data_IF_013694823880
#
_entry.id   IF_013694823880
#
_cell.length_a   1.000
_cell.length_b   1.000
_cell.length_c   1.000
_cell.angle_alpha   90.00
_cell.angle_beta   90.00
_cell.angle_gamma   90.00
#
_symmetry.space_group_name_H-M   'P 1'
#
loop_
_entity.id
_entity.type
_entity.pdbx_description
1 polymer ?
#
# COMPACT_ATOMS: atom_id res chain seq x y z
N UNK A 1 -19.31 -26.02 -7.86
CA UNK A 1 -18.88 -24.56 -7.75
C UNK A 1 -17.30 -24.53 -7.70
N UNK A 2 -16.56 -24.92 -8.66
CA UNK A 2 -14.79 -24.56 -8.89
C UNK A 2 -14.49 -23.40 -8.36
N UNK A 3 -13.75 -23.47 -7.04
CA UNK A 3 -13.33 -22.12 -6.73
C UNK A 3 -11.83 -22.23 -7.58
N UNK A 4 -11.52 -21.41 -8.21
CA UNK A 4 -10.77 -20.39 -8.64
C UNK A 4 -9.94 -20.02 -7.75
N UNK A 5 -8.53 -21.31 -6.94
CA UNK A 5 -8.11 -20.74 -6.58
C UNK A 5 -6.87 -19.58 -6.96
N UNK A 6 -7.08 -18.06 -7.25
CA UNK A 6 -6.02 -17.55 -7.79
C UNK A 6 -4.64 -18.07 -7.40
N UNK A 7 -3.56 -18.45 -7.91
CA UNK A 7 -2.20 -18.82 -7.67
C UNK A 7 -1.31 -17.50 -7.35
N UNK A 8 -1.56 -16.63 -6.20
CA UNK A 8 -1.03 -16.06 -5.95
C UNK A 8 0.67 -16.13 -6.15
N UNK A 9 1.31 -15.74 -6.86
CA UNK A 9 2.99 -15.98 -7.06
C UNK A 9 3.62 -14.72 -6.84
N UNK A 10 4.41 -14.94 -5.50
CA UNK A 10 5.21 -14.00 -5.35
C UNK A 10 6.10 -13.38 -6.26
N UNK A 11 5.64 -12.31 -6.93
CA UNK A 11 6.50 -11.75 -8.26
C UNK A 11 8.08 -11.48 -7.75
N UNK A 12 8.72 -11.83 -7.15
CA UNK A 12 9.69 -11.42 -6.09
C UNK A 12 11.19 -10.96 -7.22
N UNK A 13 10.82 -10.91 -8.96
CA UNK A 13 11.38 -10.32 -9.90
C UNK A 13 11.51 -8.38 -9.96
N UNK A 14 10.24 -8.54 -9.16
CA UNK A 14 10.09 -6.83 -9.09
C UNK A 14 9.37 -6.56 -7.69
N UNK A 15 10.74 -6.47 -6.97
CA UNK A 15 9.81 -6.47 -5.14
C UNK A 15 9.21 -5.05 -5.19
N UNK A 16 8.28 -4.98 -4.60
CA UNK A 16 7.69 -3.91 -4.06
C UNK A 16 8.40 -2.81 -2.44
N UNK A 17 8.49 -1.54 -3.13
CA UNK A 17 9.58 -1.14 -1.90
C UNK A 17 8.33 -0.52 -0.98
N UNK A 18 8.60 -0.54 0.52
CA UNK A 18 7.63 -0.21 1.51
C UNK A 18 7.82 1.15 1.71
N UNK A 19 6.92 1.72 1.74
CA UNK A 19 6.57 3.32 1.84
C UNK A 19 5.94 3.69 2.65
N UNK A 20 5.46 4.89 3.11
CA UNK A 20 4.55 5.53 3.93
C UNK A 20 4.09 6.75 2.81
N UNK A 21 3.28 8.02 3.45
CA UNK A 21 2.66 9.14 2.55
C UNK A 21 4.05 9.77 2.09
N UNK A 22 5.00 10.37 3.26
CA UNK A 22 5.97 11.10 2.99
C UNK A 22 7.10 10.84 1.82
N UNK A 23 7.61 9.69 2.39
CA UNK A 23 8.45 8.37 1.05
C UNK A 23 7.71 8.32 -0.11
N UNK A 24 6.20 8.52 -0.21
CA UNK A 24 5.97 7.74 -1.65
C UNK A 24 6.59 8.79 -2.69
N UNK A 25 6.85 10.16 -2.38
CA UNK A 25 7.00 10.90 -3.88
C UNK A 25 8.38 10.80 -4.22
N UNK A 26 9.52 10.10 -3.72
CA UNK A 26 10.87 9.49 -3.54
C UNK A 26 10.55 7.87 -4.97
N UNK A 27 9.30 7.88 -4.70
CA UNK A 27 8.58 6.47 -5.78
C UNK A 27 7.87 6.37 -6.70
N UNK A 28 8.11 7.76 -7.27
CA UNK A 28 7.20 8.21 -8.51
C UNK A 28 7.63 7.34 -9.98
N UNK A 29 6.62 6.49 -10.20
CA UNK A 29 6.99 5.54 -11.45
C UNK A 29 7.66 4.08 -11.30
N UNK A 30 7.56 4.03 -9.63
CA UNK A 30 7.73 2.27 -8.99
C UNK A 30 6.90 1.80 -8.47
N UNK A 31 6.84 0.89 -8.50
CA UNK A 31 6.28 -0.41 -8.02
C UNK A 31 6.88 -0.61 -6.27
N UNK A 32 5.28 0.25 -5.48
CA UNK A 32 5.50 0.47 -3.47
C UNK A 32 4.34 -0.40 -3.41
N UNK A 33 4.67 -0.74 -2.05
CA UNK A 33 3.61 -1.45 -0.36
C UNK A 33 3.56 -0.83 -0.05
N UNK A 34 2.26 -0.22 0.17
CA UNK A 34 2.07 0.66 1.33
C UNK A 34 0.40 0.43 2.24
N UNK A 35 0.78 0.92 3.93
CA UNK A 35 -1.02 0.49 4.37
C UNK A 35 -1.41 2.07 4.40
N UNK A 36 -2.47 1.94 4.35
CA UNK A 36 -3.63 2.53 4.57
C UNK A 36 -4.81 2.37 5.14
N UNK A 37 -5.12 3.37 6.37
CA UNK A 37 -6.33 2.86 6.82
C UNK A 37 -7.40 4.16 5.75
N UNK A 38 -8.33 2.90 5.26
CA UNK A 38 -9.21 3.50 4.90
C UNK A 38 -10.76 5.06 5.27
N UNK A 39 -10.24 5.67 4.93
CA UNK A 39 -11.53 6.93 5.05
C UNK A 39 -12.44 6.88 4.31
N UNK A 40 -12.63 7.16 3.42
CA UNK A 40 -13.64 6.38 2.30
C UNK A 40 -13.69 6.15 0.76
N UNK A 41 -14.41 5.70 0.25
CA UNK A 41 -14.23 4.39 -0.74
C UNK A 41 -15.39 5.22 -1.87
N UNK A 42 -14.80 5.84 -2.55
CA UNK A 42 -15.94 6.52 -3.84
C UNK A 42 -15.38 5.77 -5.10
N UNK A 43 -16.60 5.54 -5.74
CA UNK A 43 -16.39 6.03 -7.39
C UNK A 43 -15.21 4.68 -8.39
N UNK A 44 -14.27 3.58 -7.84
CA UNK A 44 -13.12 3.01 -8.00
C UNK A 44 -12.00 3.94 -7.83
N UNK A 45 -12.18 5.16 -6.47
CA UNK A 45 -10.74 5.87 -5.84
C UNK A 45 -11.38 5.72 -4.53
N UNK A 46 -9.96 4.84 -3.21
CA UNK A 46 -10.18 4.99 -2.26
C UNK A 46 -9.75 6.05 -1.45
N UNK A 47 -9.62 6.91 -0.85
CA UNK A 47 -8.97 7.77 0.18
C UNK A 47 -8.42 7.12 1.51
N UNK A 48 -7.33 7.06 1.71
CA UNK A 48 -6.77 6.51 3.08
C UNK A 48 -5.72 6.93 3.47
N UNK A 49 -5.34 6.93 5.04
CA UNK A 49 -4.56 7.63 5.58
C UNK A 49 -3.40 6.64 5.62
N UNK A 50 -2.25 7.23 5.38
CA UNK A 50 -0.82 6.19 5.83
C UNK A 50 -0.64 6.36 7.12
N UNK A 51 0.68 5.09 7.33
CA UNK A 51 0.76 5.53 9.09
C UNK A 51 1.56 6.16 9.52
N UNK A 52 1.80 7.61 8.37
CA UNK A 52 2.98 8.43 8.94
C UNK A 52 1.51 9.84 9.13
N UNK A 53 0.38 9.42 8.98
CA UNK A 53 -0.90 10.26 8.98
C UNK A 53 -1.11 11.10 7.63
N UNK A 54 -0.52 10.88 6.68
CA UNK A 54 -0.48 11.59 5.30
C UNK A 54 -1.99 10.83 4.47
N UNK A 55 -2.53 11.95 4.04
CA UNK A 55 -3.68 11.14 2.87
C UNK A 55 -3.22 10.84 1.50
N UNK A 56 -3.37 9.72 1.21
CA UNK A 56 -3.15 8.77 0.07
C UNK A 56 -4.46 8.67 -1.17
N UNK A 57 -4.31 8.84 -2.17
CA UNK A 57 -6.00 8.56 -3.18
C UNK A 57 -5.38 7.18 -4.17
N UNK A 58 -5.77 5.69 -3.35
CA UNK A 58 -5.71 4.58 -4.02
C UNK A 58 -6.26 4.17 -5.21
N UNK A 59 -6.28 4.26 -6.33
CA UNK A 59 -7.16 4.31 -7.21
C UNK A 59 -6.77 2.69 -8.24
N UNK A 60 -7.93 2.10 -8.75
CA UNK A 60 -7.96 1.22 -9.23
C UNK A 60 -9.42 0.66 -9.28
N UNK A 61 -9.03 -0.78 -10.08
CA UNK A 61 -10.79 -1.43 -9.09
C UNK A 61 -10.60 -2.12 -8.27
N UNK A 62 -10.32 -1.48 -7.21
CA UNK A 62 -10.56 -2.09 -5.64
C UNK A 62 -12.24 -2.84 -5.08
N UNK A 63 -11.91 -3.60 -4.45
CA UNK A 63 -13.06 -4.27 -3.82
C UNK A 63 -13.47 -3.01 -2.80
N UNK A 64 -14.75 -3.12 -2.38
CA UNK A 64 -15.29 -2.02 -1.20
C UNK A 64 -14.82 -2.31 0.32
N UNK A 65 -14.11 -1.73 0.36
CA UNK A 65 -13.14 -1.77 2.14
C UNK A 65 -14.10 -1.19 3.10
N UNK A 66 -14.49 -1.67 4.48
CA UNK A 66 -15.04 -0.73 5.37
C UNK A 66 -14.36 -0.22 5.76
N UNK A 67 -15.16 0.97 6.07
CA UNK A 67 -14.01 2.73 7.08
C UNK A 67 -13.56 1.83 7.85
N UNK A 68 -12.00 2.64 8.29
CA UNK A 68 -11.13 2.27 9.65
C UNK A 68 -10.44 1.12 9.42
N UNK A 69 -10.77 0.20 8.02
CA UNK A 69 -9.72 -0.88 7.68
C UNK A 69 -8.42 -0.63 7.31
N UNK A 70 -7.35 -1.43 7.65
CA UNK A 70 -6.31 -1.17 7.69
C UNK A 70 -5.98 -2.02 5.88
N UNK A 71 -6.23 -1.37 4.93
CA UNK A 71 -5.40 -2.14 3.52
C UNK A 71 -4.04 -2.01 3.34
N UNK A 72 -3.50 -3.63 2.90
CA UNK A 72 -2.29 -2.82 2.34
C UNK A 72 -2.69 -3.30 0.70
N UNK A 73 -1.75 -1.83 0.27
CA UNK A 73 -1.73 -1.66 -1.15
C UNK A 73 -0.61 -1.93 -2.02
N UNK A 74 -0.67 -2.89 -3.31
CA UNK A 74 0.87 -3.05 -3.61
C UNK A 74 0.25 -2.54 -5.44
N UNK A 75 1.04 -1.53 -5.59
CA UNK A 75 1.25 -0.50 -7.00
C UNK A 75 2.41 0.19 -7.70
N UNK A 76 1.82 1.05 -8.57
CA UNK A 76 2.50 1.63 -9.05
C UNK A 76 2.24 3.38 -8.11
N UNK A 77 3.19 3.82 -7.82
CA UNK A 77 3.13 5.31 -7.34
C UNK A 77 2.76 6.62 -8.65
N UNK A 78 1.87 6.61 -8.34
CA UNK A 78 1.36 7.37 -9.85
C UNK A 78 1.81 9.07 -9.65
N UNK A 79 1.49 9.63 -8.68
CA UNK A 79 2.04 10.72 -7.93
C UNK A 79 2.44 10.89 -6.40
N UNK A 80 3.07 12.35 -6.00
CA UNK A 80 3.52 11.83 -4.65
C UNK A 80 2.53 11.66 -3.65
N UNK A 81 0.85 11.63 -3.80
CA UNK A 81 -0.04 11.22 -3.00
C UNK A 81 -0.68 10.31 -3.67
N UNK A 82 -0.48 9.59 -4.43
CA UNK A 82 -1.42 8.40 -5.24
C UNK A 82 -0.95 7.00 -5.70
N UNK A 83 -1.49 6.22 -5.67
CA UNK A 83 -0.78 5.11 -6.07
C UNK A 83 -2.61 4.48 -7.06
N UNK A 84 -1.50 3.72 -7.90
CA UNK A 84 -2.13 2.67 -8.94
C UNK A 84 -2.45 1.23 -8.50
N UNK A 85 -3.50 0.88 -7.91
CA UNK A 85 -3.00 -0.47 -7.29
C UNK A 85 -3.46 -1.10 -8.23
N UNK A 86 -2.36 -2.61 -7.68
CA UNK A 86 -2.22 -3.74 -9.05
C UNK A 86 -3.25 -4.72 -7.81
N UNK A 87 -2.68 -4.61 -6.30
CA UNK A 87 -3.14 -5.83 -5.43
C UNK A 87 -3.50 -4.94 -4.42
N UNK A 88 -4.36 -5.59 -3.81
CA UNK A 88 -4.76 -5.14 -2.34
C UNK A 88 -5.63 -5.80 -1.45
N UNK A 89 -4.93 -6.13 -0.32
CA UNK A 89 -5.69 -7.14 1.27
C UNK A 89 -5.81 -5.96 2.22
N UNK A 90 -6.83 -6.77 2.31
CA UNK A 90 -7.67 -6.17 4.00
C UNK A 90 -6.95 -6.82 5.28
N UNK A 91 -6.28 -5.89 5.91
CA UNK A 91 -5.57 -6.47 6.72
C UNK A 91 -6.78 -6.48 8.72
N UNK A 92 -7.91 -5.57 8.07
CA UNK A 92 -8.82 -5.42 9.29
C UNK A 92 -8.36 -4.24 10.00
N UNK A 93 -8.76 -4.09 11.28
CA UNK A 93 -8.92 -2.86 11.94
C UNK A 93 -7.60 -2.66 12.94
N UNK A 94 -7.01 -3.92 13.70
CA UNK A 94 -6.43 -3.88 14.47
C UNK A 94 -4.75 -3.83 14.14
N UNK A 95 -4.40 -3.27 13.01
CA UNK A 95 -3.19 -3.24 12.58
C UNK A 95 -2.21 -2.16 13.29
N UNK A 96 -1.00 -2.47 13.60
CA UNK A 96 -0.02 -1.72 13.95
C UNK A 96 0.56 -0.64 13.41
N UNK A 97 0.38 0.36 13.37
CA UNK A 97 0.53 1.50 11.66
C UNK A 97 2.35 1.97 12.20
N UNK A 98 2.59 2.08 13.78
CA UNK A 98 3.74 2.41 14.36
C UNK A 98 4.84 1.40 14.05
N UNK A 99 4.72 0.19 13.92
CA UNK A 99 6.10 -0.93 13.45
C UNK A 99 5.98 -1.07 12.09
N UNK A 100 5.07 -0.61 11.41
CA UNK A 100 5.14 -0.72 10.35
C UNK A 100 5.73 0.60 9.63
N UNK A 101 5.57 1.64 10.09
CA UNK A 101 6.12 3.15 9.91
C UNK A 101 7.77 3.00 10.31
N UNK A 102 8.06 2.17 10.94
CA UNK A 102 9.63 2.07 11.19
C UNK A 102 10.06 1.35 10.26
N UNK A 103 9.49 -0.22 10.06
CA UNK A 103 9.65 -0.52 8.78
C UNK A 103 10.25 0.18 7.44
N UNK A 104 9.09 1.51 7.07
CA UNK A 104 9.40 2.11 5.86
C UNK A 104 10.57 2.73 5.92
N UNK A 105 10.86 3.20 7.40
CA UNK A 105 12.26 4.07 7.66
C UNK A 105 13.14 3.07 7.65
N UNK A 106 13.34 1.90 8.08
CA UNK A 106 14.30 1.43 8.03
C UNK A 106 14.57 0.30 6.17
N UNK A 107 13.48 0.47 6.18
CA UNK A 107 13.62 -0.14 4.63
C UNK A 107 14.43 1.23 3.20
N UNK A 108 13.81 2.59 3.84
CA UNK A 108 14.93 3.66 3.19
C UNK A 108 15.88 4.42 3.32
N UNK A 109 16.11 3.90 4.69
CA UNK A 109 17.49 4.83 5.20
C UNK A 109 18.96 3.68 5.23
N UNK A 110 19.45 3.73 6.38
CA UNK A 110 20.70 3.18 5.74
C UNK A 110 20.40 2.03 5.97
N UNK A 111 19.86 0.82 5.87
CA UNK A 111 19.73 -0.59 5.89
C UNK A 111 18.94 -0.68 4.47
N UNK A 112 18.59 0.17 3.62
CA UNK A 112 17.64 0.20 2.32
C UNK A 112 18.47 -0.89 1.34
N UNK A 113 19.96 -1.59 1.67
CA UNK A 113 20.38 -2.63 0.87
C UNK A 113 19.94 -4.22 1.39
N UNK A 114 19.31 -3.94 2.42
CA UNK A 114 18.91 -5.65 2.81
C UNK A 114 17.05 -5.56 2.51
N UNK A 115 16.48 -4.09 1.86
CA UNK A 115 15.48 -4.47 1.09
C UNK A 115 15.57 -4.48 -0.15
N UNK A 116 15.53 -5.56 -0.96
CA UNK A 116 15.29 -5.25 -2.61
C UNK A 116 14.27 -4.66 -2.93
#
# INVERSE_FOLDING_TARGET
MQMIIEHYDMDTSSPAVFVNGELLRMYVGRKVRAVVQVIRSDGGVMTGKSTDEHQLSIKGSLPHFPAMSYVEVIGIADSNQSIQAEISTNFGNSFDTHSYNQLCQLANGEFKGLFL
#
